data_IF_261150299448
#
_entry.id   IF_261150299448
#
_cell.length_a   1.000
_cell.length_b   1.000
_cell.length_c   1.000
_cell.angle_alpha   90.00
_cell.angle_beta   90.00
_cell.angle_gamma   90.00
#
_symmetry.space_group_name_H-M   'P 1'
#
loop_
_entity.id
_entity.type
_entity.pdbx_description
1 polymer ?
#
# COMPACT_ATOMS: atom_id res chain seq x y z
N UNK A 1 -11.01 -34.75 -2.34
CA UNK A 1 -10.69 -33.71 -1.34
C UNK A 1 -9.41 -32.79 -1.35
N UNK A 2 -9.28 -31.52 -0.93
CA UNK A 2 -8.02 -31.00 -1.12
C UNK A 2 -6.96 -31.71 0.23
N UNK A 3 -6.01 -32.13 -0.42
CA UNK A 3 -5.05 -32.21 0.75
C UNK A 3 -4.28 -31.56 1.45
N UNK A 4 -4.12 -32.28 2.44
CA UNK A 4 -3.64 -31.25 4.06
C UNK A 4 -2.20 -31.45 4.40
N UNK A 5 -2.10 -30.62 5.18
CA UNK A 5 -0.43 -30.75 5.97
C UNK A 5 -0.63 -32.26 6.40
N UNK A 6 -1.56 -33.01 7.03
CA UNK A 6 -1.48 -34.21 7.74
C UNK A 6 -1.37 -35.42 6.69
N UNK A 7 -2.14 -35.03 5.72
CA UNK A 7 -1.79 -35.68 4.83
C UNK A 7 -0.57 -35.76 4.19
N UNK A 8 0.60 -34.74 3.78
CA UNK A 8 1.63 -34.94 3.55
C UNK A 8 2.50 -35.22 4.72
N UNK A 9 2.39 -35.06 6.02
CA UNK A 9 2.93 -35.61 6.71
C UNK A 9 2.83 -37.01 7.23
N UNK A 10 1.88 -37.86 7.09
CA UNK A 10 1.43 -39.12 7.13
C UNK A 10 2.28 -39.49 5.63
N UNK A 11 2.22 -39.40 4.47
CA UNK A 11 3.01 -39.50 3.21
C UNK A 11 4.72 -39.87 3.41
N UNK A 12 5.13 -38.57 4.08
CA UNK A 12 6.77 -38.76 3.89
C UNK A 12 7.02 -38.99 5.18
N UNK A 13 5.99 -39.86 6.22
CA UNK A 13 6.81 -40.62 7.16
C UNK A 13 6.86 -39.39 8.57
N UNK A 14 6.55 -38.14 8.30
CA UNK A 14 6.94 -37.68 9.29
C UNK A 14 6.23 -36.90 10.30
N UNK A 15 6.05 -35.95 10.85
CA UNK A 15 5.32 -35.40 11.95
C UNK A 15 4.73 -33.86 11.17
N UNK A 16 3.90 -33.79 11.65
CA UNK A 16 3.29 -32.54 11.11
C UNK A 16 4.25 -31.00 11.56
N UNK A 17 4.43 -31.39 12.74
CA UNK A 17 5.39 -29.90 13.13
C UNK A 17 6.90 -29.68 12.33
N UNK A 18 7.30 -31.38 11.39
CA UNK A 18 8.38 -31.27 10.67
C UNK A 18 8.04 -30.49 9.40
N UNK A 19 6.92 -31.11 9.25
CA UNK A 19 6.43 -30.92 7.23
C UNK A 19 6.12 -29.33 7.74
N UNK A 20 5.36 -28.88 8.92
CA UNK A 20 4.99 -27.08 8.86
C UNK A 20 6.02 -26.66 8.65
N UNK A 21 7.74 -26.96 9.72
CA UNK A 21 9.20 -26.28 9.77
C UNK A 21 9.43 -25.62 8.24
N UNK A 22 9.26 -27.08 7.42
CA UNK A 22 9.86 -27.00 5.81
C UNK A 22 8.96 -25.75 5.53
N UNK A 23 7.63 -26.01 5.58
CA UNK A 23 7.05 -25.37 4.87
C UNK A 23 7.28 -23.62 5.02
N UNK A 24 7.27 -23.62 6.31
CA UNK A 24 7.85 -22.07 7.05
C UNK A 24 9.03 -21.43 6.26
N UNK A 25 9.77 -22.71 5.61
CA UNK A 25 11.32 -22.02 5.21
C UNK A 25 12.16 -22.25 6.22
N UNK A 26 12.32 -22.62 7.28
CA UNK A 26 13.08 -23.08 7.91
C UNK A 26 13.50 -24.06 7.63
N UNK A 27 15.22 -24.31 8.37
CA UNK A 27 15.78 -25.83 7.47
C UNK A 27 15.90 -26.93 8.45
N UNK A 28 15.50 -28.26 7.68
CA UNK A 28 15.25 -29.52 7.88
C UNK A 28 17.12 -30.49 7.16
N UNK A 29 16.79 -31.90 7.39
CA UNK A 29 17.40 -31.85 6.92
C UNK A 29 17.28 -32.70 5.61
N UNK A 30 18.62 -32.49 4.67
CA UNK A 30 18.13 -33.00 3.41
C UNK A 30 17.54 -34.33 3.24
N UNK A 31 17.61 -35.88 3.10
CA UNK A 31 16.74 -36.38 3.71
C UNK A 31 15.49 -36.31 4.01
N UNK A 32 14.96 -35.54 4.90
CA UNK A 32 13.70 -35.18 5.25
C UNK A 32 13.18 -34.17 4.25
N UNK A 33 13.81 -33.33 3.62
CA UNK A 33 13.14 -32.47 2.52
C UNK A 33 12.53 -32.93 1.71
N UNK A 34 14.19 -34.11 0.84
CA UNK A 34 13.23 -35.23 -0.01
C UNK A 34 12.15 -35.52 -0.12
N UNK A 35 12.00 -36.01 1.34
CA UNK A 35 10.87 -36.87 1.88
C UNK A 35 9.20 -36.09 1.41
N UNK A 36 9.63 -35.01 2.22
CA UNK A 36 8.52 -33.76 2.32
C UNK A 36 8.00 -33.46 0.35
N UNK A 37 9.08 -33.27 -0.31
CA UNK A 37 9.13 -32.55 -1.51
C UNK A 37 7.97 -33.74 -2.51
N UNK A 38 8.91 -34.76 -2.08
CA UNK A 38 7.80 -36.28 -3.00
C UNK A 38 6.26 -36.09 -2.86
N UNK A 39 6.24 -35.94 -1.57
CA UNK A 39 4.56 -36.14 -0.92
C UNK A 39 3.79 -34.91 -1.14
N UNK A 40 4.63 -33.72 -1.18
CA UNK A 40 3.63 -32.78 -1.80
C UNK A 40 3.40 -32.56 -3.09
N UNK A 41 4.19 -33.45 -4.15
CA UNK A 41 4.57 -33.80 -5.39
C UNK A 41 3.20 -34.73 -5.85
N UNK A 42 3.19 -35.69 -5.24
CA UNK A 42 2.48 -37.04 -5.30
C UNK A 42 0.55 -36.59 -5.05
N UNK A 43 0.36 -35.68 -3.79
CA UNK A 43 -0.46 -35.43 -3.34
C UNK A 43 -0.94 -34.05 -3.71
N UNK A 44 -0.33 -33.55 -4.82
CA UNK A 44 -0.58 -32.16 -5.48
C UNK A 44 -1.05 -30.77 -4.32
N UNK A 45 -0.37 -30.91 -3.31
CA UNK A 45 -0.34 -29.73 -1.94
C UNK A 45 0.02 -28.43 -1.97
N UNK A 46 -0.77 -27.89 -2.14
CA UNK A 46 -0.47 -26.27 -2.14
C UNK A 46 -1.10 -25.87 -0.47
N UNK A 47 0.16 -25.30 -0.45
CA UNK A 47 -0.04 -24.91 1.32
C UNK A 47 -0.59 -23.57 1.03
N UNK A 48 -1.51 -23.69 2.39
CA UNK A 48 -2.52 -22.58 2.33
C UNK A 48 -2.36 -21.59 3.06
N UNK A 49 -2.53 -20.21 2.50
CA UNK A 49 -1.17 -18.76 3.21
C UNK A 49 -2.79 -18.25 4.67
N UNK A 50 -3.81 -19.15 4.06
CA UNK A 50 -4.79 -18.79 5.57
C UNK A 50 -4.05 -19.36 6.69
N UNK A 51 -4.07 -20.92 6.51
CA UNK A 51 -3.54 -21.61 7.56
C UNK A 51 -2.44 -21.16 8.43
N UNK A 52 -1.49 -20.65 6.72
CA UNK A 52 -0.47 -20.36 7.51
C UNK A 52 -0.23 -18.85 7.96
N UNK A 53 -1.64 -17.90 7.91
CA UNK A 53 -1.49 -16.32 8.35
C UNK A 53 -2.44 -17.09 10.02
N UNK A 54 -3.08 -17.87 10.14
CA UNK A 54 -3.79 -18.12 11.30
C UNK A 54 -2.46 -18.71 12.33
N UNK A 55 -1.26 -19.75 11.89
CA UNK A 55 0.03 -19.89 13.07
C UNK A 55 0.36 -18.75 13.20
N UNK A 56 1.13 -17.51 12.14
CA UNK A 56 1.74 -16.72 12.52
C UNK A 56 1.14 -15.08 13.23
N UNK A 57 -0.55 -15.43 12.83
CA UNK A 57 -1.12 -13.92 13.59
C UNK A 57 -1.39 -12.94 12.43
N UNK A 58 -0.65 -13.52 11.07
CA UNK A 58 -0.61 -12.52 9.76
C UNK A 58 -1.38 -12.94 8.71
N UNK A 59 -1.53 -12.06 7.85
CA UNK A 59 -2.82 -11.97 6.51
C UNK A 59 -1.99 -12.23 5.52
N UNK A 60 -0.48 -12.17 5.42
CA UNK A 60 0.05 -11.92 4.27
C UNK A 60 -0.08 -10.45 3.11
N UNK A 61 -1.01 -9.55 3.98
CA UNK A 61 -1.41 -8.77 2.89
C UNK A 61 -1.80 -7.58 3.02
N UNK A 62 -0.88 -6.23 2.20
CA UNK A 62 -1.15 -5.10 2.55
C UNK A 62 -1.61 -4.13 1.93
N UNK A 63 -2.84 -3.33 2.18
CA UNK A 63 -3.30 -2.92 1.30
C UNK A 63 -3.16 -1.54 0.97
N UNK A 64 -3.45 -0.80 -0.16
CA UNK A 64 -3.65 0.14 -0.65
C UNK A 64 -4.62 1.34 -0.93
N UNK A 65 -4.60 1.79 -0.26
CA UNK A 65 -6.16 2.85 -0.42
C UNK A 65 -6.24 4.22 -1.01
N UNK A 66 -6.89 4.72 -2.22
CA UNK A 66 -6.58 5.52 -2.51
C UNK A 66 -7.98 6.05 -3.50
N UNK A 67 -7.72 7.35 -3.61
CA UNK A 67 -8.94 8.49 -4.20
C UNK A 67 -9.89 7.58 -5.61
N UNK A 68 -8.31 7.39 -6.41
CA UNK A 68 -8.86 7.04 -8.08
C UNK A 68 -7.89 5.90 -8.37
N UNK A 69 -7.98 4.92 -9.23
CA UNK A 69 -6.58 4.11 -10.24
C UNK A 69 -6.71 4.60 -11.64
N UNK A 70 -7.36 5.85 -11.78
CA UNK A 70 -7.37 6.30 -13.48
C UNK A 70 -5.86 7.02 -13.80
N UNK A 71 -5.03 7.30 -12.91
CA UNK A 71 -3.53 7.71 -12.78
C UNK A 71 -2.62 7.08 -13.58
N UNK A 72 -1.73 7.25 -14.79
CA UNK A 72 -0.10 6.31 -14.31
C UNK A 72 0.60 6.58 -13.20
N UNK A 73 0.34 7.27 -12.55
CA UNK A 73 1.11 7.29 -11.33
C UNK A 73 1.00 6.53 -10.44
N UNK A 74 -0.80 6.70 -10.00
CA UNK A 74 -1.07 5.82 -9.01
C UNK A 74 -0.91 4.35 -9.59
N UNK A 75 -1.00 3.74 -10.92
CA UNK A 75 -0.30 2.13 -11.24
C UNK A 75 0.82 1.95 -11.20
N UNK A 76 1.79 2.93 -11.38
CA UNK A 76 2.92 2.94 -11.44
C UNK A 76 3.51 2.49 -9.98
N UNK A 77 3.03 3.22 -9.11
CA UNK A 77 3.22 3.34 -7.72
C UNK A 77 2.73 1.95 -7.43
N UNK A 78 1.30 1.62 -7.70
CA UNK A 78 0.86 -0.33 -6.91
C UNK A 78 1.76 -0.83 -7.54
N UNK A 79 2.45 -1.01 -8.97
CA UNK A 79 2.99 -1.86 -9.69
C UNK A 79 4.71 -2.05 -8.43
N UNK A 80 5.17 -1.24 -8.28
CA UNK A 80 6.31 -0.94 -7.77
C UNK A 80 6.65 -1.66 -6.15
N UNK A 81 5.13 -1.48 -5.40
CA UNK A 81 4.69 -2.11 -3.83
C UNK A 81 4.56 -2.84 -4.32
N UNK A 82 4.18 -4.11 -5.54
CA UNK A 82 3.77 -5.27 -5.24
C UNK A 82 4.86 -6.22 -6.16
N UNK A 83 5.64 -5.62 -6.92
CA UNK A 83 7.07 -5.91 -7.39
C UNK A 83 7.72 -6.13 -6.30
N UNK A 84 7.62 -5.38 -5.08
CA UNK A 84 9.18 -5.10 -3.92
C UNK A 84 8.46 -6.11 -2.59
N UNK A 85 6.73 -6.40 -2.67
CA UNK A 85 6.39 -7.12 -1.31
C UNK A 85 5.88 -8.80 -2.00
N UNK A 86 5.87 -9.09 -3.33
CA UNK A 86 5.59 -10.35 -3.70
C UNK A 86 7.05 -11.32 -3.25
N UNK A 87 8.24 -10.83 -3.52
CA UNK A 87 9.52 -11.97 -3.15
C UNK A 87 8.96 -12.14 -1.26
N UNK A 88 8.80 -11.11 -0.14
CA UNK A 88 8.02 -11.43 0.85
C UNK A 88 7.01 -12.25 1.27
N UNK A 89 6.54 -12.50 -0.09
CA UNK A 89 5.42 -13.73 0.00
C UNK A 89 3.97 -12.76 0.80
N UNK A 90 4.09 -11.31 0.34
CA UNK A 90 2.66 -10.55 0.44
C UNK A 90 1.90 -10.43 -1.10
N UNK A 91 0.73 -10.22 -0.50
CA UNK A 91 -0.08 -9.54 -1.85
C UNK A 91 -0.72 -8.43 -1.58
N UNK A 92 -1.15 -7.61 -2.31
CA UNK A 92 -1.37 -6.12 -2.47
C UNK A 92 -2.73 -6.20 -3.01
N UNK A 93 -3.44 -5.61 -1.78
CA UNK A 93 -5.10 -5.35 -1.65
C UNK A 93 -5.59 -3.69 -1.91
N UNK A 94 -5.70 -3.65 -3.17
CA UNK A 94 -5.91 -2.68 -3.39
C UNK A 94 -7.73 -2.01 -3.83
N UNK A 95 -8.08 -0.81 -2.89
CA UNK A 95 -8.61 -0.16 -2.77
C UNK A 95 -9.25 1.36 -3.01
N UNK A 96 -9.85 1.05 -4.14
CA UNK A 96 -10.77 2.37 -4.75
C UNK A 96 -11.60 3.38 -3.92
N UNK A 97 -11.83 4.71 -3.44
CA UNK A 97 -12.54 5.18 -2.67
C UNK A 97 -13.60 6.29 -3.70
N UNK A 98 -13.12 6.34 -4.38
CA UNK A 98 -13.69 7.37 -5.74
C UNK A 98 -14.11 8.63 -5.26
N UNK A 99 -13.18 9.26 -4.57
CA UNK A 99 -13.10 11.22 -4.54
C UNK A 99 -14.32 11.00 -3.46
N UNK A 100 -14.63 10.09 -2.39
CA UNK A 100 -15.84 10.12 -1.65
C UNK A 100 -15.54 9.69 0.13
N UNK A 101 -15.04 10.47 0.87
CA UNK A 101 -14.80 10.71 1.93
C UNK A 101 -15.47 9.33 2.97
N UNK A 102 -16.47 9.28 2.69
CA UNK A 102 -17.65 8.40 3.44
C UNK A 102 -17.27 6.80 2.99
N UNK A 103 -16.64 6.65 1.56
CA UNK A 103 -16.18 5.62 0.97
C UNK A 103 -14.64 5.21 1.64
N UNK A 104 -13.94 6.16 1.75
CA UNK A 104 -12.81 6.12 2.33
C UNK A 104 -12.41 5.12 3.73
N UNK A 105 -13.57 5.69 4.01
CA UNK A 105 -13.82 5.40 6.36
C UNK A 105 -15.07 3.69 5.61
N UNK A 106 -15.42 3.49 4.83
CA UNK A 106 -16.05 2.40 4.99
C UNK A 106 -15.38 1.63 4.34
N UNK A 107 -13.99 1.75 3.45
CA UNK A 107 -12.63 0.88 2.94
C UNK A 107 -11.96 0.45 4.35
N UNK A 108 -11.67 2.13 4.33
CA UNK A 108 -10.94 1.70 6.06
C UNK A 108 -11.05 0.17 7.12
N UNK A 109 -12.40 0.63 7.45
CA UNK A 109 -13.23 -0.09 8.00
C UNK A 109 -12.87 -1.63 7.73
N UNK A 110 -13.47 -1.70 6.45
CA UNK A 110 -13.54 -3.58 5.87
C UNK A 110 -11.82 -3.57 5.41
N UNK A 111 -10.97 -3.12 5.36
CA UNK A 111 -9.42 -3.33 5.70
C UNK A 111 -9.28 -3.83 6.79
N UNK A 112 -9.31 -3.46 7.86
CA UNK A 112 -9.48 -3.06 9.28
C UNK A 112 -10.48 -4.78 9.54
N UNK A 113 -11.16 -5.00 9.24
CA UNK A 113 -11.99 -6.30 9.78
C UNK A 113 -11.39 -7.53 8.88
N UNK A 114 -10.62 -7.43 7.53
CA UNK A 114 -9.23 -7.85 7.07
C UNK A 114 -8.46 -8.26 7.50
N UNK A 115 -7.87 -7.46 8.85
CA UNK A 115 -6.85 -7.84 9.57
C UNK A 115 -5.48 -7.99 8.37
N UNK A 116 -5.36 -6.92 7.67
CA UNK A 116 -4.37 -6.28 6.78
C UNK A 116 -3.02 -6.54 7.71
N UNK A 117 -2.12 -6.67 7.08
CA UNK A 117 -0.60 -6.63 7.84
C UNK A 117 0.29 -5.03 7.54
N UNK A 118 -0.45 -4.71 6.83
CA UNK A 118 -0.05 -2.90 6.72
C UNK A 118 -0.89 -2.04 5.84
N UNK A 119 -1.21 -0.81 6.07
CA UNK A 119 -1.96 0.18 5.28
C UNK A 119 -1.06 0.90 4.63
N UNK A 120 -1.00 1.14 3.46
CA UNK A 120 -0.71 2.77 2.11
C UNK A 120 -1.80 3.44 2.07
N UNK A 121 -2.07 4.45 2.55
CA UNK A 121 -3.00 5.56 2.20
C UNK A 121 -2.47 6.44 1.78
N UNK A 122 -3.08 6.94 0.16
CA UNK A 122 -3.18 8.11 -0.31
C UNK A 122 -4.77 9.23 0.24
N UNK A 123 -4.59 9.48 1.04
CA UNK A 123 -5.77 10.39 1.80
C UNK A 123 -6.30 10.90 1.07
N UNK A 124 -7.95 10.93 0.71
CA UNK A 124 -8.69 11.67 -0.08
C UNK A 124 -9.49 12.98 0.94
N UNK A 125 -9.74 12.62 2.55
CA UNK A 125 -10.43 13.31 3.38
C UNK A 125 -9.42 13.89 4.17
N UNK A 126 -9.26 15.37 4.52
CA UNK A 126 -8.31 16.21 5.19
C UNK A 126 -8.48 15.95 7.10
N UNK A 127 -9.85 15.19 7.51
CA UNK A 127 -10.10 15.26 8.64
C UNK A 127 -9.38 14.52 9.54
N UNK A 128 -8.54 13.35 8.91
CA UNK A 128 -7.94 11.97 9.53
C UNK A 128 -8.42 11.36 10.58
N UNK A 129 -9.57 11.55 10.07
CA UNK A 129 -10.64 9.86 10.97
C UNK A 129 -10.37 8.99 10.69
N UNK A 130 -10.05 8.25 8.99
CA UNK A 130 -9.42 7.33 8.66
C UNK A 130 -8.10 6.78 9.19
N UNK A 131 -7.11 7.66 9.54
CA UNK A 131 -5.87 7.19 10.29
C UNK A 131 -6.23 7.08 11.73
N UNK A 132 -6.88 7.18 12.70
CA UNK A 132 -7.24 8.04 13.85
C UNK A 132 -7.83 5.89 13.72
N UNK A 133 -9.19 5.74 12.55
CA UNK A 133 -8.83 4.28 12.26
C UNK A 133 -8.29 3.51 12.67
N UNK A 134 -6.80 3.43 11.81
CA UNK A 134 -6.23 2.75 11.41
C UNK A 134 -5.15 2.50 12.17
N UNK A 135 -4.94 3.58 13.77
CA UNK A 135 -4.10 3.55 14.46
C UNK A 135 -4.34 2.87 14.97
N UNK A 136 -6.03 2.94 16.24
CA UNK A 136 -6.99 2.38 17.27
C UNK A 136 -6.83 0.74 16.87
N UNK A 137 -6.71 0.61 15.51
CA UNK A 137 -6.23 -1.17 14.99
C UNK A 137 -4.85 -1.58 15.47
N UNK A 138 -4.02 -0.45 15.66
CA UNK A 138 -2.14 -1.16 15.63
C UNK A 138 -2.56 -1.73 14.43
N UNK A 139 -2.15 -1.65 13.00
CA UNK A 139 -1.92 -1.79 11.54
C UNK A 139 -0.95 -0.63 11.50
N UNK A 140 0.17 -1.08 10.80
CA UNK A 140 0.80 -0.25 10.51
C UNK A 140 0.47 0.70 9.38
N UNK A 141 0.36 1.86 9.14
CA UNK A 141 0.10 3.34 8.73
C UNK A 141 1.32 3.91 8.12
N UNK A 142 0.97 3.84 6.45
CA UNK A 142 2.26 4.61 5.57
C UNK A 142 1.37 5.57 4.62
N UNK A 143 1.26 6.76 4.91
CA UNK A 143 0.89 8.23 4.78
C UNK A 143 1.49 8.26 2.83
N UNK A 144 1.08 8.75 1.50
CA UNK A 144 1.30 8.94 0.36
C UNK A 144 0.82 9.88 0.00
N UNK A 145 1.70 11.08 -0.42
CA UNK A 145 1.68 12.07 -1.36
C UNK A 145 1.20 13.46 -0.80
N UNK A 146 0.36 12.88 0.62
CA UNK A 146 -0.14 13.91 1.40
C UNK A 146 0.00 13.76 2.72
N UNK A 147 0.53 14.73 3.63
CA UNK A 147 0.90 14.54 4.73
C UNK A 147 -0.45 15.30 5.54
N UNK A 148 -1.65 14.51 6.82
CA UNK A 148 -2.42 15.05 7.25
C UNK A 148 -1.99 15.81 8.63
N UNK A 149 -2.33 17.06 8.77
CA UNK A 149 -1.64 17.79 10.06
C UNK A 149 -2.54 16.98 11.64
N UNK A 150 -1.50 17.04 12.36
CA UNK A 150 -2.28 17.04 13.81
C UNK A 150 -2.34 15.10 13.89
N UNK A 151 -2.03 14.50 12.65
CA UNK A 151 -1.90 13.24 13.12
C UNK A 151 -0.16 12.27 12.40
N UNK A 152 0.47 11.62 13.98
CA UNK A 152 1.03 11.48 13.54
C UNK A 152 1.40 9.85 12.66
N UNK A 153 1.74 10.19 11.38
CA UNK A 153 1.97 8.80 10.63
C UNK A 153 3.21 9.42 10.14
N UNK A 154 3.60 7.55 9.68
CA UNK A 154 4.84 7.90 8.93
C UNK A 154 4.08 8.49 7.38
N UNK A 155 4.91 9.02 6.48
CA UNK A 155 4.66 9.68 5.18
C UNK A 155 5.67 10.33 4.36
N UNK A 156 5.21 9.81 3.41
CA UNK A 156 6.26 9.81 1.88
C UNK A 156 5.57 10.89 1.02
N UNK A 157 6.00 12.12 0.84
CA UNK A 157 5.71 13.38 0.35
C UNK A 157 6.54 13.40 -0.71
N UNK A 158 6.21 14.32 -2.24
CA UNK A 158 7.15 14.92 -3.02
C UNK A 158 7.31 16.20 -2.20
N UNK A 159 8.97 16.77 -2.35
CA UNK A 159 8.93 18.35 -2.15
C UNK A 159 8.22 19.23 -3.69
N UNK A 160 6.73 19.47 -4.04
CA UNK A 160 5.92 19.77 -4.51
C UNK A 160 6.34 21.54 -4.69
N UNK A 161 6.02 22.53 -3.31
CA UNK A 161 6.87 23.30 -3.30
C UNK A 161 8.04 23.30 -4.05
N UNK A 162 9.33 23.06 -3.84
CA UNK A 162 10.20 22.77 -4.48
C UNK A 162 10.36 22.91 -6.24
N UNK A 163 9.63 21.89 -6.47
CA UNK A 163 9.10 21.30 -8.26
C UNK A 163 8.50 22.74 -8.85
N UNK A 164 7.76 22.86 -8.24
CA UNK A 164 6.63 24.04 -8.53
C UNK A 164 7.65 25.53 -8.69
N UNK A 165 8.09 25.85 -7.42
CA UNK A 165 9.12 26.66 -8.09
C UNK A 165 10.47 26.88 -8.90
N UNK A 166 11.18 25.65 -8.88
CA UNK A 166 12.38 24.86 -10.08
C UNK A 166 11.56 25.37 -11.41
N UNK A 167 10.47 24.97 -11.61
CA UNK A 167 9.83 25.08 -12.92
C UNK A 167 9.44 26.43 -13.20
N UNK A 168 8.59 27.19 -12.59
CA UNK A 168 8.56 28.62 -12.93
C UNK A 168 9.24 29.41 -13.14
N UNK A 169 10.89 29.23 -11.77
CA UNK A 169 11.67 29.81 -12.46
C UNK A 169 12.93 29.64 -13.10
N UNK A 170 12.49 28.52 -14.03
CA UNK A 170 12.77 28.11 -15.52
C UNK A 170 11.98 28.78 -16.60
N UNK A 171 10.82 29.16 -16.38
CA UNK A 171 10.26 29.94 -17.20
C UNK A 171 10.63 31.38 -17.61
N UNK A 172 10.98 31.89 -15.74
CA UNK A 172 11.38 33.10 -15.63
C UNK A 172 12.90 33.43 -16.57
N UNK A 173 13.52 32.87 -16.22
CA UNK A 173 15.37 32.58 -16.34
C UNK A 173 15.26 32.52 -18.02
N UNK A 174 14.45 32.05 -19.25
CA UNK A 174 14.02 31.55 -20.27
C UNK A 174 13.53 32.65 -20.89
N UNK A 175 13.23 34.28 -19.98
CA UNK A 175 12.58 35.14 -20.06
C UNK A 175 11.09 35.47 -20.76
N UNK A 176 10.33 34.28 -20.53
CA UNK A 176 9.36 34.77 -20.31
C UNK A 176 8.66 35.68 -19.12
N UNK A 177 7.69 36.48 -19.57
CA UNK A 177 6.96 37.18 -18.62
C UNK A 177 5.52 36.99 -18.03
N UNK A 178 4.58 36.27 -19.12
CA UNK A 178 3.81 36.22 -18.73
C UNK A 178 3.28 34.65 -18.76
N UNK A 179 2.89 34.29 -17.60
CA UNK A 179 3.39 32.47 -17.31
C UNK A 179 1.44 32.13 -16.50
N UNK A 180 0.85 31.31 -17.53
CA UNK A 180 -0.50 30.55 -17.36
C UNK A 180 -0.16 29.64 -16.40
N UNK A 181 -1.13 29.42 -15.56
CA UNK A 181 -1.21 28.00 -14.98
C UNK A 181 -2.43 27.44 -15.16
N UNK A 182 -2.85 26.40 -15.34
CA UNK A 182 -3.74 25.23 -15.72
C UNK A 182 -4.21 24.69 -14.15
N UNK A 183 -5.15 25.07 -13.98
CA UNK A 183 -5.53 23.92 -12.33
C UNK A 183 -6.61 23.15 -12.80
N UNK A 184 -6.91 22.18 -11.85
CA UNK A 184 -8.60 21.48 -11.63
C UNK A 184 -9.16 22.24 -11.04
N UNK A 185 -10.45 21.99 -11.46
CA UNK A 185 -11.12 22.96 -10.89
C UNK A 185 -11.60 22.57 -9.36
N UNK A 186 -11.72 21.47 -9.01
CA UNK A 186 -11.47 20.48 -7.30
C UNK A 186 -10.30 21.62 -6.34
N UNK A 187 -10.56 20.97 -5.22
CA UNK A 187 -10.19 21.66 -3.54
C UNK A 187 -8.69 21.15 -3.97
N UNK A 188 -8.08 20.76 -4.84
CA UNK A 188 -6.45 20.47 -4.77
C UNK A 188 -5.99 22.22 -5.30
N UNK A 189 -6.49 23.39 -5.53
CA UNK A 189 -6.23 24.54 -5.29
C UNK A 189 -5.42 25.30 -4.56
N UNK A 190 -5.69 24.45 -3.39
CA UNK A 190 -5.22 25.25 -1.45
C UNK A 190 -3.51 24.60 -1.76
N UNK A 191 -3.86 23.13 -2.16
CA UNK A 191 -1.89 22.83 -2.01
C UNK A 191 -1.23 23.02 -2.99
N UNK A 192 -1.52 23.82 -4.48
CA UNK A 192 -1.20 23.96 -5.30
C UNK A 192 -0.60 25.66 -5.09
N UNK A 193 -1.86 26.65 -4.64
CA UNK A 193 -1.31 27.83 -4.17
C UNK A 193 -0.36 27.90 -3.44
N UNK A 194 0.18 27.02 -2.47
CA UNK A 194 1.16 27.38 -1.54
C UNK A 194 2.24 26.82 -2.23
N UNK A 195 2.24 26.40 -3.89
CA UNK A 195 3.48 25.87 -4.28
C UNK A 195 3.95 27.07 -5.30
N UNK A 196 3.26 28.00 -5.12
CA UNK A 196 3.69 29.00 -6.07
C UNK A 196 3.70 30.58 -5.70
N UNK A 197 3.45 30.71 -4.38
CA UNK A 197 3.06 31.74 -3.86
C UNK A 197 4.61 32.30 -2.62
N UNK A 198 5.75 32.68 -3.16
CA UNK A 198 6.91 33.01 -2.62
C UNK A 198 6.74 34.54 -3.88
N UNK A 199 6.11 34.61 -4.75
CA UNK A 199 5.91 35.51 -5.69
C UNK A 199 4.44 36.57 -5.44
N UNK A 200 4.72 37.59 -4.96
CA UNK A 200 3.56 38.51 -4.64
C UNK A 200 2.95 38.89 -6.10
N UNK A 201 1.94 38.23 -7.18
CA UNK A 201 1.44 38.42 -7.98
C UNK A 201 0.00 38.94 -7.87
N UNK A 202 -0.33 40.09 -8.05
CA UNK A 202 -1.56 40.78 -7.65
C UNK A 202 -2.89 40.12 -8.42
N UNK A 203 -3.63 39.48 -7.39
CA UNK A 203 -4.78 38.75 -7.71
C UNK A 203 -5.49 39.38 -9.16
N UNK A 204 -5.51 40.33 -9.98
CA UNK A 204 -6.19 40.82 -10.17
C UNK A 204 -6.74 40.34 -11.60
N UNK A 205 -5.96 38.97 -12.36
CA UNK A 205 -5.83 38.41 -13.44
C UNK A 205 -5.92 36.80 -13.34
N UNK A 206 -6.95 36.50 -12.24
CA UNK A 206 -7.29 34.90 -12.81
C UNK A 206 -8.69 35.24 -13.22
N UNK A 207 -8.90 35.31 -14.34
CA UNK A 207 -10.44 35.04 -15.19
C UNK A 207 -10.17 33.30 -15.81
#
# INVERSE_FOLDING_TARGET
>A
MASTIRDVAARAGLSVATVSKYINGKTVKESTRLAIEEAIKELDFHPNNIAKGLCNAKSFSVAILLPMLDSTFCTSMISSIESTLLPLGYSVIVCECHNNAEMELRKTQYLIDRRVDGIVLIPYASDGKQIEMIQKSNIPLILLDQEIKDHAADCIVLDNELAGFESTQRLIDLGHKDIGILLPSSALITAFMKMFCPISFPLSSIT
#
